data_IF_201126361944
#
_entry.id   IF_201126361944
#
_cell.length_a   1.000
_cell.length_b   1.000
_cell.length_c   1.000
_cell.angle_alpha   90.00
_cell.angle_beta   90.00
_cell.angle_gamma   90.00
#
_symmetry.space_group_name_H-M   'P 1'
#
loop_
_entity.id
_entity.type
_entity.pdbx_description
1 polymer ?
#
# COMPACT_ATOMS: atom_id res chain seq x y z
N UNK A 1 -1.63 36.80 -9.99
CA UNK A 1 -0.43 37.83 -8.77
C UNK A 1 -0.56 39.61 -8.99
N UNK A 2 -0.86 39.71 -10.58
CA UNK A 2 -1.06 41.27 -10.61
C UNK A 2 -1.83 41.91 -10.02
N UNK A 3 -3.10 41.34 -9.68
CA UNK A 3 -4.15 41.80 -9.11
C UNK A 3 -4.64 41.63 -7.74
N UNK A 4 -3.93 40.25 -7.39
CA UNK A 4 -3.88 40.15 -5.80
C UNK A 4 -2.39 39.62 -5.41
N UNK A 5 -1.13 39.93 -4.88
CA UNK A 5 -0.10 39.58 -4.50
C UNK A 5 -0.41 38.61 -3.30
N UNK A 6 -1.42 38.46 -2.76
CA UNK A 6 -1.51 37.46 -1.48
C UNK A 6 -2.05 35.74 -1.93
N UNK A 7 -2.70 35.74 -3.42
CA UNK A 7 -3.34 34.79 -3.78
C UNK A 7 -2.62 33.34 -3.69
N UNK A 8 -2.96 32.50 -3.11
CA UNK A 8 -2.54 30.94 -3.76
C UNK A 8 -3.73 30.53 -4.55
N UNK A 9 -2.97 30.35 -5.41
CA UNK A 9 -3.75 29.05 -6.43
C UNK A 9 -2.88 27.38 -6.70
N UNK A 10 -3.63 26.63 -6.77
CA UNK A 10 -3.17 25.45 -6.29
C UNK A 10 -3.95 24.80 -7.32
N UNK A 11 -3.27 24.49 -8.51
CA UNK A 11 -3.47 23.21 -9.54
C UNK A 11 -3.46 22.18 -8.96
N UNK A 12 -4.10 20.94 -9.42
CA UNK A 12 -4.19 19.70 -9.46
C UNK A 12 -4.26 19.42 -10.08
N UNK A 13 -3.15 18.13 -11.14
CA UNK A 13 -3.37 17.54 -12.60
C UNK A 13 -2.55 16.23 -12.11
N UNK A 14 -2.98 15.54 -13.56
CA UNK A 14 -2.83 14.27 -13.51
C UNK A 14 -0.77 13.83 -13.49
N UNK A 15 -0.02 15.13 -14.10
CA UNK A 15 1.34 15.08 -14.86
C UNK A 15 2.07 16.23 -14.46
N UNK A 16 1.27 17.25 -13.74
CA UNK A 16 2.31 18.49 -13.22
C UNK A 16 1.58 19.94 -14.48
N UNK A 17 1.49 20.71 -14.44
CA UNK A 17 1.84 21.78 -15.33
C UNK A 17 2.91 21.99 -16.74
N UNK A 18 3.84 21.57 -16.57
CA UNK A 18 5.07 21.59 -17.20
C UNK A 18 5.80 19.76 -17.38
N UNK A 19 6.63 20.04 -18.29
CA UNK A 19 7.45 18.07 -18.37
C UNK A 19 6.37 17.66 -19.89
N UNK A 20 6.96 16.06 -20.00
CA UNK A 20 6.75 15.34 -21.05
C UNK A 20 4.71 15.01 -21.67
N UNK A 21 4.65 15.16 -20.18
CA UNK A 21 3.32 14.73 -19.49
C UNK A 21 1.92 15.35 -19.60
N UNK A 22 2.59 17.00 -19.49
CA UNK A 22 1.66 18.13 -18.86
C UNK A 22 0.38 17.93 -19.42
N UNK A 23 0.17 17.39 -20.53
CA UNK A 23 -1.14 17.44 -21.87
C UNK A 23 -1.57 16.45 -21.97
N UNK A 24 -1.13 15.30 -21.10
CA UNK A 24 -2.02 13.59 -21.56
C UNK A 24 -2.99 13.71 -20.69
N UNK A 25 -4.03 13.03 -21.14
CA UNK A 25 -4.97 12.86 -19.88
C UNK A 25 -4.72 11.86 -20.05
N UNK A 26 -5.44 11.67 -18.28
CA UNK A 26 -5.37 10.35 -17.52
C UNK A 26 -6.76 10.54 -16.17
N UNK A 27 -6.42 9.27 -15.95
CA UNK A 27 -7.17 8.69 -14.76
C UNK A 27 -6.64 8.21 -13.56
N UNK A 28 -7.25 8.33 -12.30
CA UNK A 28 -6.38 7.49 -11.45
C UNK A 28 -5.21 6.47 -11.48
N UNK A 29 -6.11 5.45 -12.21
CA UNK A 29 -5.62 4.30 -12.55
C UNK A 29 -4.01 4.38 -13.74
N UNK A 30 -4.51 5.55 -14.15
CA UNK A 30 -3.18 6.00 -15.08
C UNK A 30 -1.95 6.14 -14.26
N UNK A 31 -2.44 7.23 -13.13
CA UNK A 31 -1.15 7.85 -12.71
C UNK A 31 -0.75 6.34 -11.93
N UNK A 32 -1.33 5.72 -10.94
CA UNK A 32 -0.75 4.88 -10.28
C UNK A 32 -0.09 3.52 -10.96
N UNK A 33 -0.11 3.62 -12.72
CA UNK A 33 0.18 2.28 -13.50
C UNK A 33 1.85 3.09 -14.02
N UNK A 34 1.83 4.63 -14.05
CA UNK A 34 3.17 5.36 -14.26
C UNK A 34 3.99 5.36 -13.05
N UNK A 35 3.26 5.28 -11.90
CA UNK A 35 4.41 5.55 -10.66
C UNK A 35 4.71 3.86 -10.36
N UNK A 36 4.25 3.09 -11.11
CA UNK A 36 4.84 1.27 -10.82
C UNK A 36 4.14 0.71 -9.67
N UNK A 37 2.72 1.51 -9.11
CA UNK A 37 2.24 0.87 -7.82
C UNK A 37 1.55 -0.19 -8.68
N UNK A 38 0.44 0.07 -9.95
CA UNK A 38 -0.29 -0.59 -10.22
C UNK A 38 0.21 -2.38 -10.59
N UNK A 39 1.82 -2.45 -11.09
CA UNK A 39 2.56 -3.34 -11.87
C UNK A 39 2.83 -4.44 -10.47
N UNK A 40 2.91 -3.63 -9.20
CA UNK A 40 2.64 -4.15 -8.07
C UNK A 40 1.91 -5.15 -7.11
N UNK A 41 0.17 -4.64 -8.09
CA UNK A 41 -0.89 -5.07 -7.64
C UNK A 41 -1.00 -6.04 -7.91
N UNK A 42 -0.78 -7.52 -7.97
CA UNK A 42 -1.58 -8.37 -8.23
C UNK A 42 -2.86 -9.40 -8.02
N UNK A 43 -3.14 -9.38 -9.31
CA UNK A 43 -5.13 -10.20 -9.27
C UNK A 43 -4.34 -11.81 -9.38
N UNK A 44 -5.25 -12.62 -9.50
CA UNK A 44 -5.77 -13.72 -8.81
C UNK A 44 -4.94 -14.75 -10.54
N UNK A 45 -5.02 -14.23 -11.25
CA UNK A 45 -4.85 -14.56 -12.50
C UNK A 45 -2.84 -14.11 -12.93
N UNK A 46 -2.47 -13.46 -11.61
CA UNK A 46 -0.93 -12.93 -11.77
C UNK A 46 -0.84 -11.57 -12.36
N UNK A 47 -1.87 -10.96 -13.26
CA UNK A 47 -1.86 -9.89 -13.43
C UNK A 47 -2.14 -8.57 -12.92
N UNK A 48 -2.15 -7.02 -12.80
CA UNK A 48 -2.17 -6.37 -12.07
C UNK A 48 -3.41 -6.30 -12.24
N UNK A 49 -4.10 -6.05 -10.52
CA UNK A 49 -5.77 -6.01 -10.38
C UNK A 49 -6.11 -4.38 -10.75
N UNK A 50 -7.69 -4.36 -10.60
CA UNK A 50 -8.26 -2.43 -10.73
C UNK A 50 -7.82 -2.24 -9.61
N UNK A 51 -7.63 -1.30 -8.84
CA UNK A 51 -7.53 -0.84 -7.55
C UNK A 51 -8.72 -0.08 -7.25
N UNK A 52 -9.17 -0.70 -5.96
CA UNK A 52 -10.94 -0.54 -5.67
C UNK A 52 -10.89 0.99 -5.35
N UNK A 53 -9.84 1.54 -5.04
CA UNK A 53 -10.18 2.90 -4.46
C UNK A 53 -8.77 3.61 -4.85
N UNK A 54 -9.34 5.27 -5.29
CA UNK A 54 -8.51 6.18 -5.87
C UNK A 54 -7.78 6.70 -5.44
N UNK A 55 -6.25 5.79 -5.35
CA UNK A 55 -5.10 6.21 -4.81
C UNK A 55 -4.64 7.20 -5.05
N UNK A 56 -4.43 7.38 -6.97
CA UNK A 56 -4.04 8.45 -7.16
C UNK A 56 -4.80 10.04 -7.09
N UNK A 57 -5.71 9.75 -7.17
CA UNK A 57 -6.20 11.38 -6.77
C UNK A 57 -6.62 11.42 -5.59
N UNK A 58 -6.64 10.90 -4.31
CA UNK A 58 -6.73 10.92 -3.05
C UNK A 58 -5.61 11.08 -2.64
N UNK A 59 -4.54 10.46 -2.42
CA UNK A 59 -2.83 10.49 -1.82
C UNK A 59 -2.28 11.12 -2.77
N UNK A 60 -1.85 11.31 -4.11
CA UNK A 60 -1.36 11.95 -4.98
C UNK A 60 -1.98 13.24 -5.15
N UNK A 61 -3.00 13.22 -4.83
CA UNK A 61 -3.53 14.77 -5.40
C UNK A 61 -4.35 15.50 -4.39
N UNK A 62 -5.47 14.99 -3.47
CA UNK A 62 -6.06 16.24 -2.76
C UNK A 62 -5.12 16.34 -1.15
N UNK A 63 -4.32 14.99 -0.71
CA UNK A 63 -3.69 15.28 0.46
C UNK A 63 -2.51 16.04 0.21
N UNK A 64 -1.76 15.89 -0.49
CA UNK A 64 -1.00 17.34 -0.90
C UNK A 64 -0.96 18.26 -1.32
N UNK A 65 -2.40 18.26 -1.69
CA UNK A 65 -2.85 19.65 -1.99
C UNK A 65 -3.12 20.56 -0.72
N UNK A 66 -4.05 20.29 0.24
CA UNK A 66 -4.51 20.39 1.79
C UNK A 66 -3.06 20.58 2.45
N UNK A 67 -2.45 19.85 2.47
CA UNK A 67 -0.82 19.99 3.19
C UNK A 67 -0.10 21.70 2.44
N UNK A 68 -0.09 21.54 1.56
CA UNK A 68 0.18 22.73 0.70
C UNK A 68 0.15 24.33 0.80
N UNK A 69 -1.33 23.59 0.52
CA UNK A 69 -2.32 25.04 1.02
C UNK A 69 -2.13 25.60 2.39
N UNK A 70 -2.15 24.39 3.40
CA UNK A 70 -1.45 24.96 4.80
C UNK A 70 -0.51 25.40 4.91
N UNK A 71 0.44 25.16 4.47
CA UNK A 71 1.64 25.86 4.74
C UNK A 71 2.32 26.91 3.94
N UNK A 72 1.34 26.75 2.55
CA UNK A 72 1.34 28.55 1.77
C UNK A 72 0.74 29.38 2.69
N UNK A 73 -0.61 28.94 3.31
CA UNK A 73 -1.43 29.60 3.95
C UNK A 73 -0.44 30.46 5.05
N UNK A 74 0.04 29.87 5.93
CA UNK A 74 1.13 29.95 7.25
C UNK A 74 2.12 30.89 6.77
N UNK A 75 2.64 30.62 5.37
CA UNK A 75 3.61 31.67 4.45
C UNK A 75 3.01 32.91 4.31
N UNK A 76 2.43 32.68 3.99
CA UNK A 76 1.42 33.88 3.67
C UNK A 76 0.93 35.11 4.69
N UNK A 77 0.75 34.26 5.77
CA UNK A 77 0.20 35.24 6.89
C UNK A 77 1.69 35.93 7.53
N UNK A 78 2.56 35.42 7.44
CA UNK A 78 3.84 35.56 7.80
C UNK A 78 4.93 36.81 6.24
N UNK A 79 4.89 36.41 5.50
CA UNK A 79 5.70 37.22 4.56
C UNK A 79 4.80 38.00 3.58
N UNK A 80 3.07 37.97 3.58
CA UNK A 80 2.75 38.82 3.12
C UNK A 80 2.30 38.23 1.31
N UNK A 81 2.95 37.30 1.34
CA UNK A 81 3.32 36.93 0.16
C UNK A 81 1.93 35.36 -0.44
N UNK A 82 1.25 35.70 -1.48
CA UNK A 82 0.85 34.35 -1.87
C UNK A 82 1.76 33.29 -3.31
N UNK A 83 1.42 31.99 -3.78
CA UNK A 83 2.44 31.39 -3.96
C UNK A 83 1.21 30.38 -5.24
N UNK A 84 2.28 29.65 -5.98
CA UNK A 84 1.90 28.84 -7.12
C UNK A 84 2.45 27.43 -6.72
N UNK A 85 1.13 26.23 -6.47
CA UNK A 85 0.64 24.83 -5.93
C UNK A 85 0.89 24.37 -7.34
N UNK A 86 1.30 23.33 -7.53
CA UNK A 86 1.66 22.64 -8.46
C UNK A 86 1.43 21.38 -8.21
N UNK A 87 0.29 20.88 -8.19
CA UNK A 87 0.30 18.97 -7.74
C UNK A 87 0.00 18.08 -9.18
N UNK A 88 1.59 17.46 -9.08
CA UNK A 88 1.17 16.54 -9.61
C UNK A 88 1.04 14.72 -9.07
N UNK A 89 -0.43 14.83 -9.31
CA UNK A 89 -0.83 13.17 -8.53
C UNK A 89 -0.04 11.84 -8.75
N UNK A 90 0.53 12.07 -10.22
CA UNK A 90 1.67 11.39 -10.90
C UNK A 90 3.30 11.10 -9.94
N UNK A 91 3.78 12.01 -9.93
CA UNK A 91 4.65 12.51 -8.91
C UNK A 91 4.65 12.29 -7.60
N UNK A 92 3.57 12.72 -7.01
CA UNK A 92 3.12 12.71 -5.72
C UNK A 92 3.01 10.81 -5.06
N UNK A 93 2.50 9.59 -6.18
CA UNK A 93 2.28 8.82 -6.19
C UNK A 93 3.78 7.77 -6.11
N UNK A 94 4.54 8.24 -7.00
CA UNK A 94 5.97 8.03 -6.91
C UNK A 94 6.93 7.68 -5.33
N UNK A 95 6.53 8.76 -4.38
CA UNK A 95 6.85 8.37 -3.07
C UNK A 95 6.14 7.12 -2.28
N UNK A 96 5.52 6.66 -2.86
CA UNK A 96 5.11 5.10 -2.25
C UNK A 96 5.36 4.48 -2.73
N UNK A 97 6.85 4.18 -3.48
CA UNK A 97 7.48 3.64 -4.53
C UNK A 97 8.57 3.27 -3.44
N UNK A 98 8.77 3.94 -2.21
CA UNK A 98 9.72 4.16 -1.33
C UNK A 98 10.59 2.60 -0.71
N UNK A 99 9.62 2.31 -0.42
CA UNK A 99 9.89 0.24 -0.25
C UNK A 99 10.92 -0.10 -1.70
N UNK A 100 10.05 -0.41 -2.77
CA UNK A 100 10.72 -1.29 -3.88
C UNK A 100 11.95 -0.46 -4.35
N UNK A 101 11.88 0.98 -4.21
CA UNK A 101 13.39 1.51 -4.93
C UNK A 101 14.15 1.47 -3.31
N UNK A 102 14.09 1.45 -1.84
CA UNK A 102 15.08 0.94 -1.40
C UNK A 102 15.25 -0.24 -1.28
N UNK A 103 14.58 -1.37 -1.33
CA UNK A 103 14.98 -2.88 -1.79
C UNK A 103 15.62 -2.77 -3.31
N UNK A 104 15.37 -2.76 -4.10
CA UNK A 104 16.22 -2.61 -5.39
C UNK A 104 17.53 -1.96 -5.32
N UNK A 105 17.29 -0.48 -4.97
CA UNK A 105 18.74 -0.18 -5.03
C UNK A 105 19.73 -0.34 -3.68
N UNK A 106 19.36 -0.78 -2.96
CA UNK A 106 19.98 -1.51 -1.49
C UNK A 106 19.94 -2.82 -1.89
N UNK A 107 19.53 -3.96 -1.87
CA UNK A 107 20.16 -5.39 -2.25
C UNK A 107 19.80 -5.77 -3.49
N UNK A 108 19.70 -4.59 -4.62
CA UNK A 108 19.65 -5.33 -6.13
C UNK A 108 18.66 -6.49 -6.48
N UNK A 109 17.65 -6.30 -5.28
CA UNK A 109 16.24 -7.02 -5.09
C UNK A 109 14.73 -6.47 -5.57
N UNK A 110 14.88 -6.50 -6.94
CA UNK A 110 13.76 -5.22 -7.48
C UNK A 110 12.24 -6.04 -7.45
N UNK A 111 11.27 -5.66 -6.23
CA UNK A 111 10.14 -6.16 -6.15
C UNK A 111 8.82 -6.67 -7.31
N UNK A 112 8.45 -8.28 -7.34
CA UNK A 112 8.05 -8.27 -8.24
C UNK A 112 6.80 -8.74 -7.63
N UNK A 113 5.43 -8.56 -8.24
CA UNK A 113 4.15 -8.76 -8.10
C UNK A 113 3.96 -9.64 -6.53
N UNK A 114 3.54 -9.71 -5.42
CA UNK A 114 2.62 -10.38 -4.52
C UNK A 114 3.91 -11.33 -3.74
N UNK A 115 5.42 -10.61 -4.12
CA UNK A 115 6.65 -11.94 -3.66
C UNK A 115 7.57 -11.03 -2.71
N UNK A 116 7.11 -9.68 -2.51
CA UNK A 116 7.64 -8.83 -1.08
C UNK A 116 7.34 -9.28 -0.05
N UNK A 117 7.91 -8.60 0.93
CA UNK A 117 7.56 -8.67 2.36
C UNK A 117 5.98 -8.53 2.85
N UNK A 118 5.76 -7.16 2.20
CA UNK A 118 4.57 -5.90 2.52
C UNK A 118 3.84 -6.78 1.46
N UNK A 119 3.60 -7.66 0.40
CA UNK A 119 3.17 -7.30 -0.72
C UNK A 119 2.25 -9.11 -1.06
N UNK A 120 2.57 -10.01 0.10
CA UNK A 120 2.09 -11.41 -0.24
C UNK A 120 2.92 -12.08 -0.01
N UNK A 121 4.88 -11.92 -0.39
CA UNK A 121 5.33 -12.93 -0.26
C UNK A 121 5.70 -13.20 0.91
N UNK A 122 5.34 -13.22 2.14
CA UNK A 122 5.66 -13.82 3.49
C UNK A 122 4.32 -14.33 4.19
N UNK A 123 4.68 -15.60 4.72
CA UNK A 123 3.71 -16.11 5.49
C UNK A 123 2.92 -15.43 6.48
N UNK A 124 3.32 -14.57 7.07
CA UNK A 124 3.18 -13.42 7.81
C UNK A 124 2.57 -12.03 7.85
N UNK A 125 2.16 -11.65 5.95
CA UNK A 125 1.75 -10.66 5.38
C UNK A 125 0.90 -11.07 4.11
N UNK A 126 -0.16 -11.89 4.56
CA UNK A 126 -0.58 -11.89 3.43
C UNK A 126 -2.73 -12.33 3.43
N UNK A 127 -3.24 -12.41 2.19
CA UNK A 127 -4.42 -12.62 2.57
C UNK A 127 -4.58 -14.51 1.91
N UNK A 128 -5.26 -15.16 3.01
CA UNK A 128 -5.68 -16.75 3.01
C UNK A 128 -7.34 -16.99 3.20
N UNK A 129 -7.45 -17.81 2.07
CA UNK A 129 -8.73 -18.15 2.10
C UNK A 129 -9.31 -18.99 3.08
N UNK A 130 -10.73 -18.76 3.60
CA UNK A 130 -10.93 -19.30 5.11
C UNK A 130 -11.94 -20.78 4.13
N UNK A 131 -12.26 -21.80 5.00
CA UNK A 131 -12.96 -23.16 4.80
C UNK A 131 -14.59 -22.56 4.31
N UNK A 132 -15.01 -21.51 4.15
CA UNK A 132 -16.42 -21.10 3.82
C UNK A 132 -15.89 -20.12 2.70
N UNK A 133 -14.83 -19.81 1.83
CA UNK A 133 -14.83 -19.31 0.74
C UNK A 133 -14.51 -17.52 1.34
N UNK A 134 -14.45 -17.00 2.22
CA UNK A 134 -14.04 -16.18 2.72
C UNK A 134 -12.59 -15.47 2.60
N UNK A 135 -12.06 -14.81 3.16
CA UNK A 135 -10.76 -14.42 3.33
C UNK A 135 -10.05 -13.86 4.84
N UNK A 136 -9.04 -14.24 5.23
CA UNK A 136 -8.08 -14.45 6.25
C UNK A 136 -7.28 -13.28 5.85
N UNK A 137 -7.26 -11.77 6.37
CA UNK A 137 -5.96 -10.88 6.20
C UNK A 137 -5.10 -11.27 7.67
N UNK A 138 -3.57 -11.94 7.56
CA UNK A 138 -2.94 -12.22 8.17
C UNK A 138 -1.79 -10.91 7.93
N UNK A 139 -1.32 -10.54 9.15
CA UNK A 139 -0.09 -9.36 9.15
C UNK A 139 0.59 -9.43 10.46
N UNK A 140 1.27 -9.88 11.19
CA UNK A 140 1.60 -10.69 12.01
C UNK A 140 3.18 -10.83 11.74
N UNK A 141 3.74 -9.38 11.57
CA UNK A 141 5.39 -9.04 11.32
C UNK A 141 6.37 -9.68 12.37
N UNK A 142 5.96 -8.70 13.52
CA UNK A 142 6.92 -9.16 14.72
C UNK A 142 6.47 -10.33 15.06
N UNK A 143 7.56 -11.07 15.91
CA UNK A 143 7.63 -12.70 16.27
C UNK A 143 6.45 -12.63 17.29
N UNK A 144 6.37 -11.99 18.52
CA UNK A 144 5.41 -12.04 19.47
C UNK A 144 3.73 -12.68 18.78
N UNK A 145 3.64 -11.75 18.03
CA UNK A 145 2.71 -11.69 17.11
C UNK A 145 1.96 -12.69 15.93
N UNK A 146 3.10 -13.41 15.24
CA UNK A 146 3.88 -14.72 14.83
C UNK A 146 3.11 -15.72 15.35
N UNK A 147 3.97 -15.67 16.16
CA UNK A 147 3.79 -16.89 17.48
C UNK A 147 2.31 -17.16 18.26
N UNK A 148 1.79 -16.02 18.52
CA UNK A 148 0.56 -16.10 18.58
C UNK A 148 -0.60 -16.55 17.91
N UNK A 149 -0.86 -15.70 16.44
CA UNK A 149 -1.39 -16.29 15.59
C UNK A 149 -1.13 -18.02 15.03
N UNK A 150 0.51 -18.27 15.04
CA UNK A 150 1.19 -20.43 14.76
C UNK A 150 0.06 -20.86 16.03
N UNK A 151 0.36 -20.25 16.83
CA UNK A 151 -0.29 -20.86 18.05
C UNK A 151 -2.08 -21.49 17.85
N UNK A 152 -2.60 -20.31 17.24
CA UNK A 152 -4.35 -20.49 17.67
C UNK A 152 -4.57 -20.99 15.89
N UNK A 153 -3.57 -20.91 14.88
CA UNK A 153 -3.90 -21.15 13.86
C UNK A 153 -3.53 -22.91 13.49
N UNK A 154 -2.60 -23.78 14.70
CA UNK A 154 -2.08 -25.18 14.69
C UNK A 154 -1.12 -25.07 13.78
N UNK A 155 -0.50 -24.30 13.12
CA UNK A 155 1.22 -24.25 12.00
C UNK A 155 1.57 -25.04 13.03
N UNK A 156 2.66 -25.92 12.11
CA UNK A 156 3.34 -26.91 12.64
C UNK A 156 4.67 -26.46 13.12
N UNK A 157 5.26 -26.69 14.34
CA UNK A 157 6.06 -25.65 15.30
C UNK A 157 7.50 -25.80 13.87
N UNK A 158 7.58 -26.73 13.16
CA UNK A 158 8.78 -26.76 12.05
C UNK A 158 8.62 -26.21 11.21
N UNK A 159 7.05 -25.40 10.75
CA UNK A 159 6.96 -24.49 9.93
C UNK A 159 6.59 -23.13 10.16
N UNK A 160 6.62 -22.33 11.32
CA UNK A 160 7.22 -21.38 12.09
C UNK A 160 8.17 -20.49 11.86
N UNK A 161 9.37 -21.54 11.58
CA UNK A 161 10.49 -20.48 11.20
C UNK A 161 10.26 -20.31 9.45
N UNK A 162 9.84 -19.15 9.28
CA UNK A 162 9.72 -18.65 7.62
C UNK A 162 10.78 -18.15 6.92
N UNK A 163 11.94 -17.43 7.77
CA UNK A 163 13.34 -17.77 7.10
C UNK A 163 13.93 -18.77 6.44
N UNK A 164 13.51 -20.14 7.20
CA UNK A 164 13.76 -21.28 5.54
C UNK A 164 13.70 -21.38 5.20
N UNK A 165 12.29 -21.49 5.10
CA UNK A 165 11.24 -21.94 3.61
C UNK A 165 10.02 -21.14 3.69
N UNK A 166 10.19 -19.52 3.21
CA UNK A 166 8.49 -19.17 3.25
C UNK A 166 7.40 -19.63 2.73
N UNK A 167 7.99 -20.43 1.42
CA UNK A 167 7.08 -21.19 0.90
C UNK A 167 6.14 -22.46 1.69
N UNK A 168 6.72 -23.54 2.13
CA UNK A 168 6.49 -24.25 2.99
C UNK A 168 5.44 -23.39 3.87
N UNK A 169 6.26 -22.63 4.79
CA UNK A 169 5.28 -21.67 5.66
C UNK A 169 4.41 -21.28 5.22
N UNK A 170 4.05 -20.53 3.98
CA UNK A 170 2.98 -20.07 3.38
C UNK A 170 2.00 -21.18 3.16
N UNK A 171 2.55 -22.57 2.55
CA UNK A 171 1.25 -23.67 2.42
C UNK A 171 1.47 -24.23 3.67
N UNK A 172 1.73 -24.28 4.45
CA UNK A 172 0.98 -24.84 5.96
C UNK A 172 0.20 -23.42 6.39
N UNK A 173 0.48 -22.55 6.36
CA UNK A 173 -0.58 -21.49 6.90
C UNK A 173 -2.02 -21.53 5.68
N UNK A 174 -1.70 -21.98 4.60
CA UNK A 174 -3.09 -21.51 4.17
C UNK A 174 -3.86 -22.99 4.41
N UNK A 175 -3.56 -23.91 4.64
CA UNK A 175 -4.21 -25.39 5.01
C UNK A 175 -4.80 -24.95 6.29
N UNK A 176 -3.84 -24.48 7.11
CA UNK A 176 -5.08 -24.31 8.68
C UNK A 176 -5.55 -23.44 8.59
N UNK A 177 -5.50 -22.36 7.46
CA UNK A 177 -6.71 -21.20 7.34
C UNK A 177 -7.49 -21.69 6.90
N UNK A 178 -7.59 -22.34 6.09
CA UNK A 178 -8.73 -23.22 5.13
C UNK A 178 -9.60 -24.17 6.03
N UNK A 179 -8.61 -25.00 7.05
CA UNK A 179 -9.38 -26.10 7.97
C UNK A 179 -10.87 -25.44 8.58
N UNK A 180 -11.28 -23.73 8.64
CA UNK A 180 -11.95 -23.32 9.46
C UNK A 180 -12.94 -22.01 8.76
N UNK A 181 -13.86 -22.05 8.69
CA UNK A 181 -14.99 -20.71 9.13
C UNK A 181 -14.54 -19.29 8.76
N UNK A 182 -14.95 -18.70 8.35
CA UNK A 182 -14.28 -17.22 8.75
C UNK A 182 -15.21 -16.56 10.17
N UNK A 183 -16.11 -17.18 10.67
CA UNK A 183 -16.84 -17.21 11.56
C UNK A 183 -16.02 -17.76 13.11
N UNK A 184 -15.32 -19.19 12.93
CA UNK A 184 -14.54 -19.71 13.74
C UNK A 184 -13.33 -18.45 13.99
N UNK A 185 -12.80 -17.85 12.95
CA UNK A 185 -11.79 -17.32 12.92
C UNK A 185 -11.91 -15.62 13.77
N UNK A 186 -13.07 -15.02 13.09
CA UNK A 186 -13.30 -13.76 14.43
C UNK A 186 -13.25 -14.07 15.78
N UNK A 187 -13.91 -15.50 16.30
CA UNK A 187 -13.88 -15.73 17.72
C UNK A 187 -12.82 -16.32 18.56
N UNK A 188 -12.07 -16.61 17.31
CA UNK A 188 -10.72 -17.37 17.65
C UNK A 188 -9.36 -15.98 18.27
N UNK A 189 -9.88 -14.98 17.30
CA UNK A 189 -9.17 -13.76 17.36
C UNK A 189 -8.94 -12.59 17.95
N UNK A 190 -10.19 -12.76 18.28
CA UNK A 190 -11.03 -12.05 18.97
C UNK A 190 -10.38 -11.40 20.08
N UNK A 191 -9.12 -10.29 20.53
CA UNK A 191 -8.71 -9.50 21.52
C UNK A 191 -7.61 -10.39 21.74
N UNK A 192 -7.19 -11.05 20.78
CA UNK A 192 -5.60 -12.02 20.96
C UNK A 192 -4.48 -10.92 20.52
N UNK A 193 -4.78 -9.65 19.94
CA UNK A 193 -3.47 -8.62 19.42
C UNK A 193 -2.55 -9.90 18.44
N UNK A 194 -3.17 -10.36 17.79
CA UNK A 194 -2.53 -11.28 16.39
C UNK A 194 -2.27 -10.90 15.36
N UNK A 195 -2.91 -9.15 14.97
CA UNK A 195 -2.24 -8.71 13.74
C UNK A 195 -3.69 -9.28 12.66
N UNK A 196 -4.49 -9.89 13.16
CA UNK A 196 -5.27 -10.69 11.94
C UNK A 196 -6.88 -10.41 11.90
N UNK A 197 -7.18 -10.43 10.78
CA UNK A 197 -8.88 -9.59 10.71
C UNK A 197 -9.28 -10.84 9.40
N UNK A 198 -10.74 -10.89 9.52
CA UNK A 198 -11.41 -11.70 8.53
C UNK A 198 -12.15 -10.51 7.64
#
# INVERSE_FOLDING_TARGET
RRANPKIIYCAITGYGQDGPYAREAGHDMNYQARAGILALTAGSDGAPGVPPTLVGDIAGGTYPAVVNLLLALRRRDRTGEGCLIDIAMAENLFTFQFLGLATGQGAGDWPQPGAGTLTGGSPRYRIYATGDGRHLAVAPLEDKFWEAFCAIAGVPEALRDDSRDPQASIAAVARCVAARDSAWWEAALAGKGTCCTV
#
